data_IF_649976543909
#
_entry.id   IF_649976543909
#
_cell.length_a   1.000
_cell.length_b   1.000
_cell.length_c   1.000
_cell.angle_alpha   90.00
_cell.angle_beta   90.00
_cell.angle_gamma   90.00
#
_symmetry.space_group_name_H-M   'P 1'
#
loop_
_entity.id
_entity.type
_entity.pdbx_description
1 polymer ?
#
# COMPACT_ATOMS: atom_id res chain seq x y z
N UNK A 1 13.96 -8.42 -8.02
CA UNK A 1 12.49 -7.19 -7.60
C UNK A 1 11.51 -8.39 -7.38
N UNK A 2 10.76 -8.31 -6.69
CA UNK A 2 10.10 -9.51 -6.33
C UNK A 2 9.12 -9.51 -7.31
N UNK A 3 7.80 -10.45 -7.71
CA UNK A 3 7.01 -9.33 -9.14
C UNK A 3 5.77 -9.60 -8.92
N UNK A 4 5.78 -9.58 -7.41
CA UNK A 4 4.26 -8.87 -6.06
C UNK A 4 4.33 -7.55 -6.46
N UNK A 5 6.03 -6.74 -6.61
CA UNK A 5 6.23 -5.58 -6.37
C UNK A 5 6.13 -4.37 -7.62
N UNK A 6 6.39 -5.42 -8.46
CA UNK A 6 5.76 -4.95 -9.72
C UNK A 6 4.72 -4.47 -10.12
N UNK A 7 3.24 -5.77 -9.81
CA UNK A 7 2.49 -5.82 -10.04
C UNK A 7 1.70 -4.68 -8.80
N UNK A 8 2.12 -4.70 -7.89
CA UNK A 8 1.74 -3.18 -7.10
C UNK A 8 1.80 -2.44 -7.81
N UNK A 9 3.39 -1.93 -8.01
CA UNK A 9 3.92 -0.38 -8.61
C UNK A 9 3.17 0.20 -10.08
N UNK A 10 2.54 -1.12 -10.63
CA UNK A 10 1.94 -1.15 -11.46
C UNK A 10 0.76 -0.67 -11.72
N UNK A 11 -0.12 -1.20 -10.52
CA UNK A 11 -1.51 -1.21 -10.49
C UNK A 11 -1.56 0.69 -9.56
N UNK A 12 -0.68 0.38 -8.94
CA UNK A 12 -0.20 2.28 -8.16
C UNK A 12 -0.31 3.47 -9.26
N UNK A 13 0.50 2.92 -10.36
CA UNK A 13 0.29 3.87 -11.13
C UNK A 13 -0.81 3.90 -12.61
N UNK A 14 -1.56 2.35 -12.50
CA UNK A 14 -2.57 2.85 -13.17
C UNK A 14 -3.87 3.74 -12.44
N UNK A 15 -3.84 3.67 -11.21
CA UNK A 15 -4.79 4.23 -10.46
C UNK A 15 -4.70 5.40 -10.85
N UNK A 16 -3.23 6.23 -10.11
CA UNK A 16 -3.16 7.66 -10.39
C UNK A 16 -3.32 8.23 -11.84
N UNK A 17 -3.03 7.20 -13.24
CA UNK A 17 -3.50 8.04 -14.22
C UNK A 17 -4.87 8.02 -14.74
N UNK A 18 -5.87 6.92 -14.00
CA UNK A 18 -7.17 7.14 -14.26
C UNK A 18 -7.75 8.59 -13.27
N UNK A 19 -7.20 8.59 -12.16
CA UNK A 19 -7.33 9.89 -10.98
C UNK A 19 -7.43 10.92 -12.00
N UNK A 20 -6.14 11.33 -12.55
CA UNK A 20 -5.49 12.09 -12.88
C UNK A 20 -6.69 12.55 -14.83
N UNK A 21 -6.77 11.19 -15.23
CA UNK A 21 -7.80 11.27 -16.17
C UNK A 21 -9.19 11.61 -15.97
N UNK A 22 -9.96 11.36 -15.22
CA UNK A 22 -10.95 11.57 -14.28
C UNK A 22 -11.05 13.29 -13.89
N UNK A 23 -9.85 13.83 -13.05
CA UNK A 23 -9.62 15.27 -12.79
C UNK A 23 -9.54 15.76 -14.38
N UNK A 24 -9.34 15.54 -15.15
CA UNK A 24 -8.64 16.31 -16.45
C UNK A 24 -9.99 16.69 -17.57
N UNK A 25 -10.91 15.06 -17.57
CA UNK A 25 -11.84 15.22 -18.22
C UNK A 25 -13.16 16.07 -17.77
N UNK A 26 -13.39 16.14 -16.41
CA UNK A 26 -14.28 16.56 -15.41
C UNK A 26 -15.74 15.28 -16.01
N UNK A 27 -15.13 13.99 -16.35
CA UNK A 27 -16.54 13.22 -16.51
C UNK A 27 -16.26 12.16 -14.87
N UNK A 28 -17.48 12.21 -14.47
CA UNK A 28 -17.79 11.33 -13.89
C UNK A 28 -17.33 9.78 -14.31
N UNK A 29 -17.03 8.94 -13.57
CA UNK A 29 -16.65 7.82 -13.91
C UNK A 29 -17.76 6.75 -14.52
N UNK A 30 -19.03 6.96 -15.28
CA UNK A 30 -19.89 6.70 -14.97
C UNK A 30 -20.15 5.37 -16.02
N UNK A 31 -19.10 4.76 -15.45
CA UNK A 31 -19.17 2.87 -16.13
C UNK A 31 -19.19 2.59 -14.22
N UNK A 32 -20.54 2.07 -13.65
CA UNK A 32 -20.24 1.73 -11.99
C UNK A 32 -19.72 0.06 -12.13
N UNK A 33 -19.47 -0.28 -13.16
CA UNK A 33 -18.62 -1.95 -13.34
C UNK A 33 -17.83 -1.76 -13.16
N UNK A 34 -16.99 -0.55 -13.54
CA UNK A 34 -15.69 -0.52 -13.65
C UNK A 34 -15.05 -0.17 -12.17
N UNK A 35 -15.99 1.14 -11.60
CA UNK A 35 -15.93 1.23 -10.47
C UNK A 35 -15.37 0.13 -9.71
N UNK A 36 -16.45 -0.39 -9.50
CA UNK A 36 -17.00 -1.75 -8.38
C UNK A 36 -15.54 -2.34 -8.71
N UNK A 37 -15.10 -3.36 -9.50
CA UNK A 37 -13.71 -4.05 -10.36
C UNK A 37 -12.30 -3.11 -9.34
N UNK A 38 -12.41 -1.91 -9.59
CA UNK A 38 -11.26 -1.48 -8.84
C UNK A 38 -10.96 -1.52 -7.38
N UNK A 39 -12.11 -1.46 -6.72
CA UNK A 39 -12.24 -0.93 -5.82
C UNK A 39 -12.17 -2.58 -4.89
N UNK A 40 -12.45 -3.38 -5.50
CA UNK A 40 -12.42 -4.58 -5.12
C UNK A 40 -10.70 -4.98 -4.83
N UNK A 41 -10.12 -4.55 -6.10
CA UNK A 41 -8.55 -5.04 -6.50
C UNK A 41 -8.13 -3.97 -5.03
N UNK A 42 -8.25 -2.92 -4.94
CA UNK A 42 -7.73 -2.12 -4.27
C UNK A 42 -7.85 -2.05 -2.79
N UNK A 43 -8.64 -3.02 -2.08
CA UNK A 43 -9.12 -3.74 -1.28
C UNK A 43 -8.01 -4.93 -0.63
N UNK A 44 -8.15 -5.80 -1.58
CA UNK A 44 -7.47 -6.73 -1.63
C UNK A 44 -5.98 -6.62 -1.92
N UNK A 45 -5.08 -5.50 -2.48
CA UNK A 45 -4.04 -4.84 -2.41
C UNK A 45 -3.49 -4.17 -1.10
N UNK A 46 -4.80 -3.87 -0.59
CA UNK A 46 -4.56 -3.03 1.02
C UNK A 46 -4.32 -4.47 1.87
N UNK A 47 -5.05 -5.59 2.21
CA UNK A 47 -5.11 -6.85 3.07
C UNK A 47 -3.67 -7.13 2.60
N UNK A 48 -3.19 -7.34 1.27
CA UNK A 48 -1.77 -7.88 1.22
C UNK A 48 -0.63 -7.27 1.68
N UNK A 49 -0.24 -5.88 1.74
CA UNK A 49 0.18 -5.09 2.12
C UNK A 49 -0.06 -4.75 3.94
N UNK A 50 -0.59 -5.18 4.24
CA UNK A 50 -0.81 -5.27 5.45
C UNK A 50 0.02 -6.57 6.24
N UNK A 51 -0.45 -7.70 5.58
CA UNK A 51 0.04 -8.81 5.87
C UNK A 51 2.16 -9.04 5.73
N UNK A 52 2.30 -8.11 4.52
CA UNK A 52 3.76 -7.76 4.36
C UNK A 52 4.39 -6.56 5.35
N UNK A 53 3.99 -5.67 5.33
CA UNK A 53 3.95 -4.90 6.88
C UNK A 53 3.72 -5.37 7.86
N UNK A 54 3.35 -6.27 8.77
CA UNK A 54 2.72 -7.08 10.00
C UNK A 54 4.12 -7.79 10.07
N UNK A 55 4.41 -8.76 8.85
CA UNK A 55 5.57 -9.80 8.42
C UNK A 55 6.63 -9.03 8.61
N UNK A 56 7.12 -8.03 8.10
CA UNK A 56 8.23 -7.25 8.22
C UNK A 56 8.58 -6.24 9.70
N UNK A 57 7.40 -6.00 10.32
CA UNK A 57 7.84 -5.32 11.59
C UNK A 57 8.07 -6.18 12.60
N UNK A 58 7.10 -7.53 12.79
CA UNK A 58 7.61 -8.59 13.27
C UNK A 58 9.10 -9.11 13.41
N UNK A 59 9.99 -8.87 12.34
CA UNK A 59 11.35 -9.48 12.11
C UNK A 59 12.26 -8.32 12.56
N UNK A 60 11.42 -7.61 12.26
CA UNK A 60 12.36 -5.44 12.92
C UNK A 60 11.97 -5.91 14.05
N UNK A 61 11.33 -6.03 15.10
CA UNK A 61 11.55 -5.89 16.63
C UNK A 61 11.95 -7.12 17.14
N UNK A 62 12.30 -8.58 16.61
CA UNK A 62 12.60 -9.45 16.79
C UNK A 62 14.25 -9.75 17.00
N UNK A 63 14.70 -8.86 15.58
CA UNK A 63 15.97 -8.42 15.72
C UNK A 63 16.57 -6.97 16.20
N UNK A 64 15.50 -6.34 16.55
CA UNK A 64 16.39 -4.94 17.23
C UNK A 64 16.17 -5.27 18.97
N UNK A 65 15.03 -5.80 19.32
CA UNK A 65 14.93 -5.79 20.38
C UNK A 65 14.99 -7.16 21.61
N UNK A 66 15.27 -8.39 20.95
CA UNK A 66 15.06 -9.78 21.18
C UNK A 66 17.05 -9.80 21.01
N UNK A 67 17.21 -9.95 20.06
CA UNK A 67 18.78 -10.42 19.97
C UNK A 67 19.70 -9.16 19.75
N UNK A 68 18.96 -8.25 19.96
CA UNK A 68 19.94 -6.71 20.06
C UNK A 68 21.28 -6.84 19.10
N UNK A 69 21.11 -7.42 18.09
CA UNK A 69 22.21 -7.20 16.48
C UNK A 69 22.86 -5.80 16.66
N UNK A 70 21.52 -5.14 16.65
CA UNK A 70 22.09 -3.70 16.11
C UNK A 70 23.46 -3.08 17.16
N UNK A 71 23.37 -3.56 17.90
CA UNK A 71 24.56 -3.20 19.33
C UNK A 71 25.70 -3.92 18.91
N UNK A 72 25.64 -5.41 18.68
CA UNK A 72 26.55 -6.22 18.57
C UNK A 72 26.96 -6.07 17.35
N UNK A 73 26.39 -5.76 16.07
CA UNK A 73 27.10 -5.36 14.38
C UNK A 73 26.72 -4.00 13.92
N UNK A 74 27.70 -3.30 14.73
CA UNK A 74 27.75 -2.09 14.41
C UNK A 74 27.29 -1.58 12.80
N UNK A 75 28.45 -2.27 12.00
CA UNK A 75 28.10 -2.17 10.73
C UNK A 75 26.48 -2.15 9.40
N UNK A 76 25.51 -2.86 10.10
CA UNK A 76 24.33 -3.04 10.11
C UNK A 76 23.92 -1.17 10.28
N UNK A 77 23.48 -0.66 9.26
CA UNK A 77 22.28 0.51 9.42
C UNK A 77 21.25 0.15 9.77
N UNK A 78 20.89 -0.36 10.86
CA UNK A 78 19.86 -0.66 11.23
C UNK A 78 18.50 0.51 11.83
N UNK A 79 18.56 1.34 11.46
CA UNK A 79 18.32 3.18 11.44
C UNK A 79 17.39 2.85 10.05
N UNK A 80 17.98 2.52 8.95
CA UNK A 80 17.67 2.30 7.38
C UNK A 80 16.34 1.35 7.32
N UNK A 81 16.75 0.12 8.09
CA UNK A 81 15.55 -0.82 7.89
C UNK A 81 14.48 -0.86 8.96
N UNK A 82 14.57 -0.05 10.48
CA UNK A 82 13.29 0.52 11.04
C UNK A 82 12.61 1.70 9.89
N UNK A 83 13.15 2.44 9.22
CA UNK A 83 12.85 3.71 8.48
C UNK A 83 12.42 2.56 7.56
N UNK A 84 12.92 1.65 6.62
CA UNK A 84 11.83 1.24 5.37
C UNK A 84 10.76 0.50 6.04
N UNK A 85 10.86 0.22 7.48
CA UNK A 85 9.44 -0.64 7.82
C UNK A 85 8.36 0.20 8.15
N UNK A 86 8.41 1.57 8.41
CA UNK A 86 7.77 2.67 8.74
C UNK A 86 7.42 3.00 7.75
N UNK A 87 8.10 3.43 6.72
CA UNK A 87 7.78 3.52 5.04
C UNK A 87 6.80 3.05 4.87
N UNK A 88 6.86 1.59 4.90
CA UNK A 88 5.55 0.51 4.55
C UNK A 88 4.25 0.73 4.96
N UNK A 89 4.37 1.25 6.29
CA UNK A 89 3.21 1.29 7.45
C UNK A 89 2.48 2.36 6.73
N UNK A 90 3.48 3.81 5.86
CA UNK A 90 2.43 4.70 5.61
C UNK A 90 2.11 4.41 4.18
N UNK A 91 2.96 3.62 3.52
CA UNK A 91 2.15 2.80 2.30
C UNK A 91 0.67 2.25 1.71
N UNK A 92 0.93 1.19 3.35
CA UNK A 92 -0.58 0.82 3.83
C UNK A 92 -1.45 1.70 3.84
N UNK A 93 -1.46 2.10 5.09
CA UNK A 93 -2.37 3.65 5.16
C UNK A 93 -2.77 4.50 3.88
N UNK A 94 -2.10 5.06 3.08
CA UNK A 94 -2.54 5.22 1.86
C UNK A 94 -3.30 4.71 1.14
N UNK A 95 -2.63 3.50 1.04
CA UNK A 95 -3.61 2.35 0.10
C UNK A 95 -5.03 1.92 0.80
N UNK A 96 -5.12 2.20 2.34
CA UNK A 96 -6.02 1.80 3.13
C UNK A 96 -6.90 3.03 2.84
N UNK A 97 -6.79 4.31 3.05
CA UNK A 97 -7.69 5.34 2.69
C UNK A 97 -8.40 5.38 1.27
N UNK A 98 -7.42 5.38 0.29
CA UNK A 98 -7.94 4.89 -1.00
C UNK A 98 -8.88 3.62 -1.59
N UNK A 99 -8.65 2.53 -0.11
CA UNK A 99 -9.63 1.47 -0.64
C UNK A 99 -10.82 2.27 -0.01
N UNK A 100 -10.95 2.83 0.78
CA UNK A 100 -12.46 3.46 1.85
C UNK A 100 -12.79 4.26 1.05
N UNK A 101 -12.35 5.57 0.44
CA UNK A 101 -12.88 6.21 -0.59
C UNK A 101 -13.23 6.01 -1.33
N UNK A 102 -12.98 5.23 -2.09
CA UNK A 102 -13.13 3.99 -3.34
C UNK A 102 -14.71 3.37 -3.22
N UNK A 103 -14.66 2.49 -2.06
CA UNK A 103 -16.47 2.25 -1.40
C UNK A 103 -17.22 3.24 -0.88
N UNK A 104 -16.76 4.43 -0.34
CA UNK A 104 -17.28 5.62 -0.68
C UNK A 104 -18.36 6.05 -1.46
N UNK A 105 -17.44 6.49 -2.48
CA UNK A 105 -17.85 6.80 -4.06
C UNK A 105 -18.81 5.85 -4.72
N UNK A 106 -18.80 4.37 -4.52
CA UNK A 106 -18.92 3.47 -5.08
C UNK A 106 -20.73 3.25 -4.52
N UNK A 107 -20.70 3.45 -3.02
CA UNK A 107 -22.31 3.85 -2.14
C UNK A 107 -22.65 5.00 -2.28
N UNK A 108 -22.07 5.96 -2.76
CA UNK A 108 -22.64 7.18 -3.20
C UNK A 108 -23.08 7.19 -4.76
N UNK A 109 -22.75 6.06 -5.51
CA UNK A 109 -23.26 5.90 -6.76
C UNK A 109 -24.59 5.18 -6.92
N UNK A 110 -24.96 4.23 -5.76
CA UNK A 110 -26.24 3.52 -5.57
C UNK A 110 -27.05 4.50 -4.80
#
# INVERSE_FOLDING_TARGET
MNLVLIVQLLWSLCLACQDIFSLRNNRDLHAPDFLLFFVIIDWVMAIHMFSGFCASASVTIFFMKDMNFCAEYRHLDCNQFTLSVTLAFFTWLLQAASSFSGFWLLISFF
#
